data_IF_076109798420
#
_entry.id   IF_076109798420
#
_cell.length_a   1.000
_cell.length_b   1.000
_cell.length_c   1.000
_cell.angle_alpha   90.00
_cell.angle_beta   90.00
_cell.angle_gamma   90.00
#
_symmetry.space_group_name_H-M   'P 1'
#
loop_
_entity.id
_entity.type
_entity.pdbx_description
1 polymer ?
#
# COMPACT_ATOMS: atom_id res chain seq x y z
N UNK A 1 23.73 -20.38 3.69
CA UNK A 1 23.68 -19.55 4.78
C UNK A 1 24.10 -18.30 4.71
N UNK A 2 22.75 -17.57 4.36
CA UNK A 2 23.00 -16.12 4.65
C UNK A 2 24.01 -15.90 5.53
N UNK A 3 25.19 -14.20 5.53
CA UNK A 3 25.51 -13.85 6.65
C UNK A 3 24.68 -13.28 7.36
N UNK A 4 24.77 -13.14 8.34
CA UNK A 4 23.96 -12.64 9.76
C UNK A 4 23.98 -11.02 9.36
N UNK A 5 22.60 -10.31 9.11
CA UNK A 5 22.92 -9.22 8.90
C UNK A 5 23.08 -8.49 10.11
N UNK A 6 24.20 -7.73 10.30
CA UNK A 6 24.69 -6.83 11.28
C UNK A 6 23.20 -5.49 11.82
N UNK A 7 22.91 -5.27 13.06
CA UNK A 7 21.95 -4.19 13.51
C UNK A 7 22.34 -4.14 14.86
N UNK A 8 21.78 -3.52 15.25
CA UNK A 8 21.68 -2.55 16.66
C UNK A 8 19.95 -2.00 17.15
N UNK A 9 19.10 -3.01 16.78
CA UNK A 9 17.97 -3.20 17.31
C UNK A 9 18.11 -4.13 18.84
N UNK A 10 17.22 -3.59 19.43
CA UNK A 10 17.02 -4.70 20.75
C UNK A 10 16.10 -5.81 20.64
N UNK A 11 15.81 -6.49 19.49
CA UNK A 11 15.60 -7.46 19.18
C UNK A 11 15.66 -8.00 17.98
N UNK A 12 15.58 -9.10 17.26
CA UNK A 12 15.93 -9.96 16.15
C UNK A 12 14.66 -9.72 15.11
N UNK A 13 15.16 -9.01 14.09
CA UNK A 13 14.00 -8.64 12.93
C UNK A 13 13.86 -9.41 12.16
N UNK A 14 14.31 -10.86 12.35
CA UNK A 14 14.09 -11.76 11.43
C UNK A 14 12.78 -12.72 12.67
N UNK A 15 12.68 -12.44 13.93
CA UNK A 15 11.81 -13.07 14.79
C UNK A 15 12.00 -14.39 14.74
N UNK A 16 13.02 -14.98 14.76
CA UNK A 16 13.78 -16.19 15.04
C UNK A 16 12.43 -16.98 13.27
N UNK A 17 12.21 -16.48 12.45
CA UNK A 17 11.53 -17.22 11.36
C UNK A 17 12.62 -17.36 9.67
N UNK A 18 13.21 -18.47 9.68
CA UNK A 18 13.19 -18.65 8.26
C UNK A 18 11.81 -18.64 7.19
N UNK A 19 12.59 -18.72 6.13
CA UNK A 19 11.30 -18.79 4.63
C UNK A 19 10.79 -19.76 4.57
N UNK A 20 11.06 -20.81 5.11
CA UNK A 20 9.59 -22.63 4.98
C UNK A 20 8.96 -22.16 6.23
N UNK A 21 9.01 -21.55 7.21
CA UNK A 21 8.60 -21.18 8.41
C UNK A 21 7.31 -19.81 8.09
N UNK A 22 8.06 -19.08 7.28
CA UNK A 22 7.13 -17.85 6.69
C UNK A 22 6.19 -18.07 5.73
N UNK A 23 6.51 -18.93 4.91
CA UNK A 23 5.56 -19.61 3.59
C UNK A 23 4.79 -20.61 4.70
N UNK A 24 4.75 -20.91 5.75
CA UNK A 24 3.76 -21.54 6.39
C UNK A 24 2.71 -20.69 7.63
N UNK A 25 3.28 -19.29 7.08
CA UNK A 25 2.09 -18.70 7.94
C UNK A 25 0.67 -18.11 7.72
N UNK A 26 -0.57 -18.87 8.01
CA UNK A 26 -1.76 -18.39 7.76
C UNK A 26 -2.15 -17.27 7.75
N UNK A 27 -3.30 -16.58 7.26
CA UNK A 27 -4.21 -15.77 7.68
C UNK A 27 -4.54 -15.47 8.74
N UNK A 28 -4.88 -14.92 9.60
CA UNK A 28 -5.86 -14.90 10.62
C UNK A 28 -7.19 -15.18 10.38
N UNK A 29 -8.02 -15.41 11.57
CA UNK A 29 -9.49 -16.07 10.96
C UNK A 29 -10.18 -14.20 10.92
N UNK A 30 -10.66 -14.29 9.77
CA UNK A 30 -11.59 -13.12 9.49
C UNK A 30 -12.67 -13.39 10.92
N UNK A 31 -13.18 -11.91 10.89
CA UNK A 31 -14.44 -11.42 11.58
C UNK A 31 -15.51 -12.01 10.32
N UNK A 32 -16.59 -11.96 11.11
CA UNK A 32 -17.67 -12.83 10.25
C UNK A 32 -18.29 -11.34 9.26
N UNK A 33 -17.93 -10.56 9.82
CA UNK A 33 -18.72 -9.20 9.30
C UNK A 33 -17.69 -8.99 8.93
N UNK A 34 -16.79 -8.77 8.56
CA UNK A 34 -15.63 -8.57 7.40
C UNK A 34 -16.18 -8.01 6.21
N UNK A 35 -16.61 -8.29 5.32
CA UNK A 35 -16.93 -8.24 3.79
C UNK A 35 -17.80 -7.03 4.08
N UNK A 36 -19.05 -6.46 4.47
CA UNK A 36 -19.99 -5.78 4.09
C UNK A 36 -19.36 -4.39 4.74
N UNK A 37 -18.95 -3.96 5.90
CA UNK A 37 -18.44 -2.43 5.41
C UNK A 37 -17.28 -2.12 4.53
N UNK A 38 -16.32 -3.20 4.28
CA UNK A 38 -15.43 -2.61 3.10
C UNK A 38 -16.35 -1.98 1.98
N UNK A 39 -17.37 -3.27 1.75
CA UNK A 39 -18.35 -2.77 0.19
C UNK A 39 -19.26 -1.71 0.44
N UNK A 40 -19.42 -1.42 1.43
CA UNK A 40 -20.55 -0.20 1.60
C UNK A 40 -19.45 1.18 1.92
N UNK A 41 -18.59 0.94 2.35
CA UNK A 41 -17.65 1.90 2.20
C UNK A 41 -16.86 2.27 0.76
N UNK A 42 -16.70 1.19 -0.48
CA UNK A 42 -16.17 0.92 -1.61
C UNK A 42 -17.40 1.99 -2.72
N UNK A 43 -18.90 1.49 -2.10
CA UNK A 43 -19.97 1.82 -3.01
C UNK A 43 -20.06 3.53 -3.04
N UNK A 44 -19.52 3.42 -1.43
CA UNK A 44 -19.64 5.19 -1.23
C UNK A 44 -18.47 6.12 -1.68
N UNK A 45 -17.74 5.68 -1.86
CA UNK A 45 -16.46 6.28 -2.64
C UNK A 45 -16.39 6.50 -4.32
N UNK A 46 -17.24 5.49 -4.79
CA UNK A 46 -17.15 5.48 -6.57
C UNK A 46 -18.49 6.58 -6.49
N UNK A 47 -19.60 6.77 -5.53
CA UNK A 47 -20.54 8.18 -5.56
C UNK A 47 -19.73 9.25 -5.71
N UNK A 48 -18.61 9.63 -4.91
CA UNK A 48 -18.25 10.65 -4.53
C UNK A 48 -17.58 11.51 -5.98
N UNK A 49 -17.85 12.92 -6.52
CA UNK A 49 -17.79 13.86 -7.67
C UNK A 49 -16.32 14.13 -7.31
N UNK A 50 -15.63 13.26 -7.67
CA UNK A 50 -13.67 13.37 -7.44
C UNK A 50 -13.62 14.96 -7.75
N UNK A 51 -13.72 15.30 -8.98
CA UNK A 51 -13.82 16.55 -9.50
C UNK A 51 -11.79 16.71 -9.80
N UNK A 52 -11.34 16.02 -10.01
CA UNK A 52 -9.77 15.80 -10.56
C UNK A 52 -9.53 17.54 -11.19
N UNK A 53 -8.16 18.16 -10.83
CA UNK A 53 -7.82 19.25 -11.20
C UNK A 53 -6.33 18.76 -11.43
N UNK A 54 -5.71 19.03 -12.92
CA UNK A 54 -4.49 19.15 -12.75
C UNK A 54 -4.10 20.57 -13.07
N UNK A 55 -2.77 20.57 -12.18
CA UNK A 55 -2.09 21.91 -12.17
C UNK A 55 -1.12 22.56 -13.35
N UNK A 56 -0.33 23.15 -12.73
CA UNK A 56 1.19 23.45 -13.99
C UNK A 56 2.00 22.64 -14.07
N UNK A 57 2.98 22.06 -14.81
CA UNK A 57 3.93 20.94 -14.43
C UNK A 57 4.77 21.69 -13.98
N UNK A 58 5.12 21.13 -13.15
CA UNK A 58 6.30 20.69 -11.95
C UNK A 58 8.25 20.32 -12.32
N UNK A 59 8.20 19.27 -13.51
CA UNK A 59 9.16 18.78 -13.78
C UNK A 59 8.88 18.12 -15.16
N UNK A 60 10.35 17.91 -15.89
CA UNK A 60 10.47 16.97 -17.18
C UNK A 60 11.06 16.47 -17.12
N UNK A 61 11.22 15.01 -16.73
CA UNK A 61 12.53 13.82 -16.88
C UNK A 61 12.37 12.92 -17.64
N UNK A 62 13.12 12.60 -18.46
CA UNK A 62 13.46 11.48 -19.11
C UNK A 62 12.23 10.77 -19.84
N UNK A 63 11.53 11.80 -20.71
CA UNK A 63 10.13 11.13 -21.32
C UNK A 63 8.93 11.12 -20.41
N UNK A 64 8.73 11.80 -19.27
CA UNK A 64 7.71 11.79 -18.41
C UNK A 64 7.80 13.41 -18.00
N UNK A 65 6.14 13.52 -18.22
CA UNK A 65 5.72 14.97 -17.52
C UNK A 65 5.20 14.67 -16.76
N UNK A 66 5.38 15.60 -15.35
CA UNK A 66 5.03 15.79 -13.58
C UNK A 66 3.97 16.46 -13.96
N UNK A 67 2.89 16.67 -12.88
CA UNK A 67 1.57 17.40 -12.85
C UNK A 67 1.58 17.31 -11.67
N UNK A 68 1.07 18.49 -10.70
CA UNK A 68 0.25 18.38 -9.68
C UNK A 68 -1.05 17.71 -9.59
N UNK A 69 -1.23 17.33 -9.11
CA UNK A 69 -3.45 16.82 -9.21
C UNK A 69 -3.77 16.99 -7.54
N UNK A 70 -4.76 17.56 -7.81
CA UNK A 70 -5.94 17.67 -6.62
C UNK A 70 -6.99 16.86 -6.80
N UNK A 71 -7.99 16.11 -5.94
CA UNK A 71 -9.36 15.68 -6.26
C UNK A 71 -10.39 15.72 -5.12
N UNK A 72 -11.26 15.41 -4.50
CA UNK A 72 -12.12 15.01 -3.53
C UNK A 72 -11.88 13.66 -3.26
N UNK A 73 -11.84 13.24 -2.23
CA UNK A 73 -11.96 12.35 -1.41
C UNK A 73 -13.27 11.89 -0.58
N UNK A 74 -13.64 10.82 -0.63
CA UNK A 74 -14.35 10.60 0.50
C UNK A 74 -15.00 11.13 1.83
N UNK A 75 -16.00 12.03 1.87
CA UNK A 75 -16.50 12.57 3.00
C UNK A 75 -16.03 14.10 3.01
N UNK A 76 -15.57 14.67 1.24
CA UNK A 76 -15.39 15.83 1.16
C UNK A 76 -13.77 16.40 0.93
N UNK A 77 -13.01 15.01 1.75
CA UNK A 77 -11.93 15.52 1.88
C UNK A 77 -10.87 16.24 0.36
N UNK A 78 -10.35 17.30 0.65
CA UNK A 78 -9.83 17.70 -0.93
C UNK A 78 -8.27 16.54 -0.79
N UNK A 79 -8.01 16.10 -1.96
CA UNK A 79 -6.72 15.51 -1.33
C UNK A 79 -5.46 16.13 -2.67
N UNK A 80 -4.20 16.04 -2.88
CA UNK A 80 -3.45 16.39 -3.61
C UNK A 80 -2.25 15.05 -3.72
N UNK A 81 -1.71 15.45 -4.88
CA UNK A 81 -0.89 14.18 -5.35
C UNK A 81 -0.12 14.69 -6.58
N UNK A 82 0.13 13.59 -7.61
CA UNK A 82 1.14 14.01 -8.89
C UNK A 82 0.48 13.37 -9.93
N UNK A 83 0.40 13.89 -10.98
CA UNK A 83 0.00 13.48 -12.12
C UNK A 83 1.45 12.77 -13.07
N UNK A 84 1.45 12.06 -13.37
CA UNK A 84 2.83 11.50 -14.18
C UNK A 84 2.20 11.17 -15.45
N UNK A 85 2.35 11.70 -17.01
CA UNK A 85 2.09 11.16 -18.05
C UNK A 85 3.81 11.20 -18.53
N UNK A 86 3.53 9.75 -19.27
CA UNK A 86 4.37 9.39 -20.37
C UNK A 86 4.39 10.15 -21.49
N UNK A 87 5.34 10.80 -22.08
CA UNK A 87 5.38 11.11 -23.51
C UNK A 87 4.98 10.09 -25.08
N UNK A 88 4.18 10.08 -25.81
CA UNK A 88 3.73 9.21 -26.80
C UNK A 88 2.52 8.55 -25.88
N UNK A 89 1.91 7.80 -26.56
CA UNK A 89 0.36 6.75 -26.37
C UNK A 89 0.13 6.34 -24.54
N UNK A 90 -0.89 6.71 -24.46
CA UNK A 90 -1.06 6.26 -22.88
C UNK A 90 -2.46 5.38 -23.04
N UNK A 91 -1.57 3.98 -22.66
CA UNK A 91 -3.47 2.93 -22.83
C UNK A 91 -3.57 1.78 -21.79
N UNK A 92 -2.74 2.06 -20.46
CA UNK A 92 -2.81 1.73 -19.22
C UNK A 92 -2.33 3.19 -18.14
N UNK A 93 -2.89 2.50 -17.09
CA UNK A 93 -2.38 3.18 -16.21
C UNK A 93 -1.97 2.52 -14.35
N UNK A 94 -1.75 3.79 -13.97
CA UNK A 94 -1.23 2.90 -12.03
C UNK A 94 -1.63 3.83 -11.06
N UNK A 95 -2.10 3.58 -10.20
CA UNK A 95 -1.78 4.11 -8.49
C UNK A 95 -1.02 3.63 -8.21
N UNK A 96 -0.24 4.51 -7.45
CA UNK A 96 1.08 4.25 -6.72
C UNK A 96 1.35 4.64 -5.40
N UNK A 97 0.69 4.08 -3.96
CA UNK A 97 0.90 4.69 -3.20
C UNK A 97 2.15 4.67 -2.47
N UNK A 98 2.09 5.48 -1.20
CA UNK A 98 3.30 5.65 -0.62
C UNK A 98 3.62 4.83 0.75
N UNK A 99 5.07 4.78 1.10
CA UNK A 99 5.51 4.63 2.51
C UNK A 99 4.58 5.17 3.60
N UNK A 100 4.64 4.96 4.76
CA UNK A 100 4.28 5.61 6.25
C UNK A 100 4.56 7.12 6.18
N UNK A 101 5.82 7.81 5.53
CA UNK A 101 6.86 8.78 6.07
C UNK A 101 6.04 10.17 4.73
N UNK A 102 5.10 9.06 4.25
CA UNK A 102 4.86 10.29 2.34
C UNK A 102 5.78 10.11 1.84
N UNK A 103 5.54 10.87 0.88
CA UNK A 103 6.20 11.29 -0.12
C UNK A 103 6.20 13.20 -0.88
N UNK A 104 6.98 13.90 -1.22
CA UNK A 104 7.07 15.22 -1.56
C UNK A 104 7.38 15.21 -2.85
N UNK A 105 7.63 14.14 -3.79
CA UNK A 105 8.05 13.88 -5.57
C UNK A 105 7.19 12.81 -5.79
N UNK A 106 6.96 12.01 -7.27
CA UNK A 106 6.64 11.09 -7.48
C UNK A 106 7.83 10.08 -8.11
N UNK A 107 7.71 8.79 -7.64
CA UNK A 107 8.87 8.14 -7.41
C UNK A 107 9.11 7.47 -8.89
N UNK A 108 10.31 7.86 -9.29
CA UNK A 108 10.73 7.47 -11.02
C UNK A 108 12.19 6.56 -10.81
N UNK A 109 12.11 6.03 -12.17
CA UNK A 109 11.47 6.26 -12.89
C UNK A 109 10.06 5.04 -12.84
N UNK A 110 9.46 5.33 -13.42
CA UNK A 110 8.27 4.39 -13.55
C UNK A 110 8.22 2.90 -13.58
N UNK A 111 7.32 2.03 -13.33
CA UNK A 111 7.70 0.81 -12.84
C UNK A 111 7.18 0.06 -14.22
N UNK A 112 6.34 0.68 -14.95
CA UNK A 112 5.61 0.31 -16.50
C UNK A 112 5.78 1.93 -17.37
N UNK A 113 6.36 1.45 -18.54
CA UNK A 113 6.71 2.46 -19.64
C UNK A 113 4.76 2.52 -20.49
N UNK A 114 4.81 3.97 -21.07
CA UNK A 114 3.72 4.08 -21.29
C UNK A 114 2.04 4.49 -20.18
N UNK A 115 2.51 4.00 -19.17
CA UNK A 115 1.61 4.56 -18.37
C UNK A 115 1.31 5.88 -17.55
N UNK A 116 0.16 5.71 -17.61
CA UNK A 116 -0.35 7.22 -17.14
C UNK A 116 -0.70 7.03 -14.96
N UNK A 117 0.57 7.66 -14.87
CA UNK A 117 0.18 7.07 -13.29
C UNK A 117 -0.23 8.22 -12.24
N UNK A 118 -0.98 8.03 -11.35
CA UNK A 118 -1.48 8.81 -10.02
C UNK A 118 -0.22 8.57 -9.20
N UNK A 119 0.40 9.47 -8.17
CA UNK A 119 1.13 9.29 -7.02
C UNK A 119 -0.33 9.96 -5.72
N UNK A 120 -1.09 9.47 -5.85
CA UNK A 120 -1.87 10.29 -4.51
C UNK A 120 -1.07 9.98 -3.12
N UNK A 121 -1.44 11.09 -2.41
CA UNK A 121 -0.95 11.43 -0.47
C UNK A 121 -2.18 11.13 -0.15
N UNK A 122 -2.13 10.16 0.69
CA UNK A 122 -3.34 9.64 1.97
C UNK A 122 -3.36 10.73 2.64
N UNK A 123 -4.46 10.71 3.28
CA UNK A 123 -5.21 11.90 3.79
C UNK A 123 -4.22 11.73 5.65
N UNK A 124 -3.90 12.92 5.74
CA UNK A 124 -3.60 13.47 7.27
C UNK A 124 -1.70 12.88 6.71
N UNK A 125 -0.99 12.72 5.59
CA UNK A 125 0.53 12.59 5.43
C UNK A 125 1.26 13.50 4.46
N UNK A 126 2.33 14.12 4.59
CA UNK A 126 2.66 14.84 3.74
C UNK A 126 2.10 16.52 3.48
N UNK A 127 2.72 16.91 2.92
CA UNK A 127 1.87 18.95 2.53
C UNK A 127 0.50 18.82 1.69
N UNK A 128 0.88 17.57 0.95
CA UNK A 128 -0.49 17.13 -0.35
C UNK A 128 -1.74 16.35 0.41
N UNK A 129 -1.38 15.95 1.08
CA UNK A 129 -2.12 14.66 1.72
C UNK A 129 -3.05 15.96 2.92
N UNK A 130 -1.95 16.62 3.70
CA UNK A 130 -2.66 17.37 4.81
C UNK A 130 -4.18 17.69 5.30
N UNK A 131 -4.77 17.47 5.91
CA UNK A 131 -6.19 17.32 6.43
C UNK A 131 -6.19 17.95 8.15
N UNK A 132 -7.07 18.76 8.14
CA UNK A 132 -6.96 19.30 9.35
C UNK A 132 -7.82 18.19 10.56
N UNK A 133 -7.02 18.42 11.50
CA UNK A 133 -7.68 17.48 12.76
C UNK A 133 -7.31 15.67 12.61
N UNK A 134 -6.19 15.54 11.49
CA UNK A 134 -5.53 14.28 11.14
C UNK A 134 -3.82 15.02 11.52
N UNK A 135 -3.40 14.03 12.64
CA UNK A 135 -1.82 13.94 13.11
C UNK A 135 -1.08 13.85 11.69
N UNK A 136 -0.49 14.67 11.13
CA UNK A 136 0.58 14.45 10.47
C UNK A 136 2.16 13.65 10.81
N UNK A 137 2.48 13.32 12.18
CA UNK A 137 3.16 12.79 12.57
C UNK A 137 2.36 11.24 12.56
N UNK A 138 4.04 10.08 12.02
CA UNK A 138 3.18 8.54 11.43
C UNK A 138 2.41 7.71 13.01
N UNK A 139 3.38 7.93 13.97
CA UNK A 139 2.99 7.52 15.38
C UNK A 139 1.53 7.47 16.02
N UNK A 140 1.00 9.33 15.54
CA UNK A 140 0.17 10.07 16.06
C UNK A 140 -0.89 9.48 14.93
N UNK A 141 -0.51 8.96 13.95
CA UNK A 141 -1.68 9.37 12.53
C UNK A 141 -2.21 8.03 13.03
N UNK A 142 -1.23 6.78 12.87
CA UNK A 142 -1.87 5.39 12.44
C UNK A 142 -2.50 5.32 14.11
N UNK A 143 -2.54 6.12 15.03
CA UNK A 143 -3.46 6.00 16.03
C UNK A 143 -4.83 6.82 15.96
N UNK A 144 -4.71 7.65 14.95
CA UNK A 144 -6.22 8.13 14.69
C UNK A 144 -7.60 7.87 14.33
N UNK A 145 -8.48 7.66 15.23
CA UNK A 145 -9.75 7.19 15.41
C UNK A 145 -9.57 5.42 15.72
N UNK A 146 -9.15 5.09 15.93
CA UNK A 146 -8.10 3.86 16.50
C UNK A 146 -9.24 2.88 16.75
N UNK A 147 -10.32 3.37 17.76
CA UNK A 147 -10.89 2.91 18.97
C UNK A 147 -12.46 2.28 18.36
N UNK A 148 -12.31 2.98 16.83
CA UNK A 148 -13.76 2.45 16.28
C UNK A 148 -13.61 2.32 15.09
N UNK A 149 -14.19 1.13 13.93
CA UNK A 149 -14.27 1.31 12.84
C UNK A 149 -14.22 2.15 12.01
N UNK A 150 -15.59 2.88 12.21
CA UNK A 150 -15.79 3.95 11.10
C UNK A 150 -14.97 5.21 11.64
N UNK A 151 -14.35 5.47 12.25
CA UNK A 151 -13.54 6.42 12.75
C UNK A 151 -12.04 6.57 12.36
N UNK A 152 -11.63 4.98 12.47
CA UNK A 152 -10.13 5.29 12.07
C UNK A 152 -9.59 5.03 10.50
N UNK A 153 -8.66 5.83 10.85
CA UNK A 153 -8.07 6.43 9.36
C UNK A 153 -7.52 5.78 8.34
N UNK A 154 -7.07 4.68 9.08
CA UNK A 154 -7.15 3.82 7.80
C UNK A 154 -8.39 3.65 6.53
N UNK A 155 -8.93 3.61 7.36
CA UNK A 155 -10.99 3.31 6.56
C UNK A 155 -11.10 4.68 5.54
N UNK A 156 -10.56 5.75 5.68
CA UNK A 156 -10.52 6.80 4.99
C UNK A 156 -8.99 6.77 4.11
N UNK A 157 -8.35 6.31 4.42
CA UNK A 157 -7.31 6.40 3.50
C UNK A 157 -6.81 5.27 2.10
N UNK A 158 -7.99 3.91 2.39
CA UNK A 158 -8.10 3.32 1.62
C UNK A 158 -9.13 3.65 0.54
N UNK A 159 -10.44 4.51 0.89
CA UNK A 159 -11.26 5.34 0.45
C UNK A 159 -10.35 6.44 -0.74
N UNK A 160 -9.33 6.82 -0.34
CA UNK A 160 -8.24 7.84 -0.97
C UNK A 160 -7.98 7.11 -2.30
N UNK A 161 -7.35 6.10 -1.61
CA UNK A 161 -6.84 5.13 -2.70
C UNK A 161 -7.61 4.97 -3.98
N UNK A 162 -9.22 4.53 -3.53
CA UNK A 162 -10.22 4.58 -4.70
C UNK A 162 -10.97 5.59 -5.31
N UNK A 163 -10.73 6.71 -4.67
CA UNK A 163 -10.82 7.82 -5.38
C UNK A 163 -9.80 8.89 -6.37
N UNK A 164 -8.32 8.16 -6.03
CA UNK A 164 -7.46 8.62 -6.90
C UNK A 164 -7.55 7.67 -8.55
N UNK A 165 -8.37 6.90 -7.91
CA UNK A 165 -8.31 5.13 -9.39
C UNK A 165 -9.36 6.24 -10.25
N UNK A 166 -10.72 6.79 -9.31
CA UNK A 166 -11.83 7.13 -10.39
C UNK A 166 -11.06 9.23 -10.79
N UNK A 167 -10.09 9.87 -10.07
CA UNK A 167 -9.91 10.57 -10.75
C UNK A 167 -8.74 10.32 -12.20
N UNK A 168 -7.64 9.42 -11.80
CA UNK A 168 -6.91 9.27 -13.21
C UNK A 168 -7.86 8.53 -14.35
N UNK A 169 -8.95 7.50 -13.87
CA UNK A 169 -9.59 7.40 -15.12
C UNK A 169 -10.50 8.59 -15.81
N UNK A 170 -10.89 9.19 -15.17
CA UNK A 170 -11.70 10.77 -15.49
C UNK A 170 -10.65 11.22 -16.89
N UNK A 171 -9.05 12.14 -15.77
CA UNK A 171 -8.24 12.81 -16.16
C UNK A 171 -7.38 12.09 -17.79
N UNK A 172 -7.56 10.83 -17.69
CA UNK A 172 -6.93 9.46 -18.79
C UNK A 172 -8.19 8.30 -19.17
N UNK A 173 -9.08 9.52 -19.51
CA UNK A 173 -9.57 7.84 -20.10
C UNK A 173 -9.30 6.73 -21.13
N UNK A 174 -8.37 6.73 -21.76
CA UNK A 174 -7.79 6.27 -22.73
C UNK A 174 -7.18 4.89 -21.92
N UNK A 175 -6.78 4.94 -20.93
CA UNK A 175 -6.41 4.09 -20.09
C UNK A 175 -7.21 2.50 -19.98
N UNK A 176 -8.96 2.40 -19.92
CA UNK A 176 -9.68 1.50 -20.08
C UNK A 176 -9.51 1.02 -19.09
N UNK A 177 -9.69 -0.35 -19.23
CA UNK A 177 -9.70 -1.49 -18.06
C UNK A 177 -7.81 -2.04 -17.90
N UNK A 178 -6.97 -1.27 -18.03
CA UNK A 178 -5.55 -1.55 -18.10
C UNK A 178 -4.63 -0.87 -16.47
N UNK A 179 -5.81 -0.83 -15.53
CA UNK A 179 -5.12 -0.25 -14.59
C UNK A 179 -4.76 -1.20 -13.35
N UNK A 180 -3.45 -0.67 -12.90
CA UNK A 180 -2.88 -1.37 -12.13
C UNK A 180 -2.62 -0.45 -10.43
N UNK A 181 -2.24 -1.58 -9.73
CA UNK A 181 -1.42 -0.86 -8.46
C UNK A 181 -0.42 -1.44 -8.19
N UNK A 182 0.44 0.11 -7.38
CA UNK A 182 1.54 -0.36 -6.60
C UNK A 182 1.75 0.33 -5.46
N UNK A 183 2.03 -0.06 -4.31
CA UNK A 183 2.15 -0.02 -3.02
C UNK A 183 3.67 -0.09 -2.32
N UNK A 184 4.14 0.50 -1.39
CA UNK A 184 5.34 -0.40 -0.57
C UNK A 184 4.92 0.50 0.76
N UNK A 185 5.00 -0.88 1.73
CA UNK A 185 4.99 -0.47 3.15
C UNK A 185 3.51 -0.11 3.97
N UNK A 186 3.20 1.37 4.29
CA UNK A 186 1.90 1.06 4.63
C UNK A 186 0.93 1.53 2.97
N UNK A 187 1.88 1.67 1.41
CA UNK A 187 0.68 1.97 0.84
C UNK A 187 0.71 0.62 -0.14
N UNK A 188 1.61 -0.90 0.47
CA UNK A 188 1.48 -1.72 0.20
C UNK A 188 0.21 -2.73 1.23
N UNK A 189 0.32 -2.32 2.91
CA UNK A 189 -0.85 -2.94 2.96
C UNK A 189 -2.15 -2.11 3.30
N UNK A 190 -2.41 -0.63 2.52
CA UNK A 190 -3.71 0.00 2.60
C UNK A 190 -3.97 -0.83 0.61
N UNK A 191 -3.30 -1.16 -0.05
CA UNK A 191 -3.38 -1.47 -1.13
C UNK A 191 -4.06 -3.15 -0.94
N UNK A 192 -3.90 -3.81 -0.33
CA UNK A 192 -4.23 -5.05 0.44
C UNK A 192 -5.23 -4.95 0.72
N UNK A 193 -5.88 -4.21 1.70
CA UNK A 193 -7.05 -3.66 2.17
C UNK A 193 -8.30 -3.66 1.05
N UNK A 194 -7.63 -2.17 -0.24
CA UNK A 194 -8.53 -2.22 -0.95
C UNK A 194 -8.64 -2.60 -2.25
N UNK A 195 -7.59 -3.43 -2.23
CA UNK A 195 -8.37 -3.85 -3.90
C UNK A 195 -9.03 -5.38 -3.76
N UNK A 196 -9.58 -5.52 -3.03
CA UNK A 196 -10.32 -6.87 -2.78
C UNK A 196 -12.02 -6.36 -3.38
N UNK A 197 -12.22 -5.06 -3.19
CA UNK A 197 -13.28 -4.48 -3.65
C UNK A 197 -13.82 -3.86 -4.93
N UNK A 198 -12.78 -3.32 -5.37
CA UNK A 198 -12.21 -2.61 -6.80
C UNK A 198 -12.00 -3.17 -7.90
N UNK A 199 -12.74 -3.72 -8.56
CA UNK A 199 -12.86 -4.26 -10.16
C UNK A 199 -12.36 -3.68 -11.14
N UNK A 200 -11.82 -2.40 -10.91
CA UNK A 200 -10.96 -1.57 -11.75
C UNK A 200 -9.53 -1.94 -11.81
N UNK A 201 -9.13 -2.56 -10.72
CA UNK A 201 -7.45 -2.64 -10.75
C UNK A 201 -7.30 -4.22 -11.66
N UNK A 202 -6.40 -4.68 -12.61
CA UNK A 202 -6.36 -5.70 -13.22
C UNK A 202 -4.83 -6.37 -12.54
N UNK A 203 -3.99 -5.57 -11.88
CA UNK A 203 -2.75 -6.33 -11.19
C UNK A 203 -2.49 -5.45 -10.35
N UNK A 204 -1.72 -6.22 -9.26
CA UNK A 204 -0.78 -4.87 -8.51
C UNK A 204 0.29 -5.68 -8.08
N UNK A 205 1.45 -5.12 -7.21
CA UNK A 205 2.64 -5.18 -6.46
C UNK A 205 2.78 -4.65 -5.44
N UNK A 206 2.62 -5.31 -4.36
CA UNK A 206 3.04 -5.49 -2.96
C UNK A 206 4.24 -5.21 -2.48
N UNK A 207 4.94 -4.27 -2.01
CA UNK A 207 6.13 -4.59 -1.57
C UNK A 207 6.16 -3.77 0.03
N UNK A 208 6.99 -4.92 0.69
CA UNK A 208 6.66 -5.10 2.45
C UNK A 208 5.43 -5.10 3.07
N UNK A 209 4.35 -5.19 2.99
CA UNK A 209 2.71 -4.54 3.35
C UNK A 209 2.79 -4.89 4.55
N UNK A 210 2.21 -3.42 4.99
CA UNK A 210 1.83 -3.36 6.43
C UNK A 210 0.78 -3.95 6.70
N UNK A 211 0.48 -3.71 7.97
CA UNK A 211 -0.71 -4.23 8.81
C UNK A 211 -1.41 -6.02 8.34
N UNK A 212 -0.89 -6.52 8.00
CA UNK A 212 -0.65 -8.43 8.13
C UNK A 212 -0.77 -8.93 9.00
N UNK A 213 -1.41 -9.55 9.50
CA UNK A 213 -1.86 -10.81 10.56
C UNK A 213 -1.72 -10.19 12.04
N UNK A 214 -2.49 -9.01 12.38
CA UNK A 214 -2.26 -7.87 13.46
C UNK A 214 -2.22 -9.06 14.52
N UNK A 215 -2.93 -9.99 14.95
CA UNK A 215 -2.72 -10.91 16.47
C UNK A 215 -1.69 -11.01 16.45
N UNK A 216 -0.56 -11.71 15.55
CA UNK A 216 0.55 -12.18 15.32
C UNK A 216 1.68 -11.11 15.43
N UNK A 217 1.30 -9.98 15.26
CA UNK A 217 2.21 -9.01 14.80
C UNK A 217 2.04 -8.17 15.83
N UNK A 218 1.09 -7.75 16.78
CA UNK A 218 0.90 -7.49 18.13
C UNK A 218 2.10 -8.26 19.22
N UNK A 219 2.23 -9.31 18.83
CA UNK A 219 3.20 -9.77 19.98
C UNK A 219 4.61 -9.29 19.63
N UNK A 220 4.95 -9.21 18.47
CA UNK A 220 6.30 -8.58 18.02
C UNK A 220 6.45 -7.17 18.44
N UNK A 221 7.88 -6.73 18.95
CA UNK A 221 8.50 -5.46 19.23
C UNK A 221 8.70 -4.73 17.62
N UNK A 222 8.17 -3.69 17.17
CA UNK A 222 9.41 -3.13 16.44
C UNK A 222 9.76 -1.72 16.41
N UNK A 223 9.24 -1.10 14.98
CA UNK A 223 10.16 0.27 14.95
C UNK A 223 8.40 1.10 14.29
N UNK A 224 9.03 2.43 14.61
CA UNK A 224 7.94 3.20 13.99
C UNK A 224 6.45 3.10 14.30
N UNK A 225 5.30 2.79 13.49
CA UNK A 225 3.48 3.14 13.50
C UNK A 225 3.68 1.64 13.64
N UNK A 226 3.82 0.78 13.60
CA UNK A 226 3.75 -0.76 13.91
C UNK A 226 3.79 -0.75 15.53
N UNK A 227 4.87 -0.13 16.20
CA UNK A 227 4.83 -0.20 17.72
C UNK A 227 4.10 0.63 18.38
N UNK A 228 3.74 1.80 17.87
CA UNK A 228 2.87 2.61 17.93
C UNK A 228 1.14 1.88 18.63
N UNK A 229 1.24 1.30 17.89
CA UNK A 229 -0.15 0.49 17.72
C UNK A 229 0.47 -1.05 18.76
N UNK A 230 1.45 -1.55 18.99
CA UNK A 230 1.73 -2.42 19.69
C UNK A 230 1.52 -2.02 21.08
N UNK A 231 2.32 -0.64 21.41
CA UNK A 231 1.91 -0.31 22.64
C UNK A 231 0.64 0.17 22.93
N UNK A 232 0.12 0.79 22.00
CA UNK A 232 -1.29 1.60 22.48
C UNK A 232 -2.45 -0.07 22.77
N UNK A 233 -2.18 -1.46 22.25
CA UNK A 233 -3.29 -2.78 22.29
C UNK A 233 -2.47 -2.92 23.55
N UNK A 234 -1.45 -3.22 24.32
CA UNK A 234 -1.22 -3.03 25.72
C UNK A 234 -1.64 -2.62 26.34
N UNK A 235 -2.04 -1.21 26.25
CA UNK A 235 -2.91 -0.59 27.20
C UNK A 235 -4.50 -0.62 27.10
N UNK A 236 -4.94 -0.83 25.65
CA UNK A 236 -6.41 -0.99 25.27
C UNK A 236 -6.52 -2.50 24.54
N UNK A 237 -6.44 -3.60 25.00
CA UNK A 237 -6.71 -4.54 24.58
C UNK A 237 -8.29 -5.11 23.82
N UNK A 238 -8.51 -4.39 23.45
CA UNK A 238 -10.10 -4.61 23.19
C UNK A 238 -9.97 -3.77 21.67
N UNK A 239 -8.76 -3.15 20.98
CA UNK A 239 -8.66 -2.52 19.90
C UNK A 239 -8.33 -3.40 19.09
N UNK A 240 -8.18 -4.68 19.16
CA UNK A 240 -7.79 -5.74 18.14
C UNK A 240 -9.66 -5.78 17.63
N UNK A 241 -10.72 -5.93 18.13
CA UNK A 241 -11.69 -5.86 17.84
C UNK A 241 -12.06 -4.99 16.20
N UNK A 242 -11.48 -3.91 16.22
CA UNK A 242 -10.96 -2.75 15.37
C UNK A 242 -9.85 -3.57 14.31
N UNK A 243 -8.93 -3.95 14.85
CA UNK A 243 -7.70 -3.94 14.29
C UNK A 243 -7.90 -4.94 13.21
N UNK A 244 -8.92 -6.18 13.60
CA UNK A 244 -8.91 -7.14 13.19
C UNK A 244 -9.56 -7.14 11.53
N UNK A 245 -10.23 -5.41 11.64
CA UNK A 245 -10.94 -5.60 10.13
C UNK A 245 -10.35 -4.57 9.19
N UNK A 246 -8.80 -4.09 9.51
CA UNK A 246 -7.75 -3.45 9.13
C UNK A 246 -6.82 -4.28 8.80
N UNK A 247 -7.13 -6.15 8.71
CA UNK A 247 -6.33 -6.72 8.47
C UNK A 247 -5.72 -7.55 6.93
N UNK A 248 -4.53 -6.56 6.52
CA UNK A 248 -4.45 -6.96 5.38
C UNK A 248 -4.34 -8.43 4.36
N UNK A 249 -3.77 -9.26 5.66
CA UNK A 249 -3.49 -10.47 5.13
C UNK A 249 -4.94 -11.52 5.33
N UNK A 250 -5.85 -10.52 6.01
CA UNK A 250 -7.54 -10.73 5.98
C UNK A 250 -8.20 -10.53 4.72
N UNK A 251 -7.83 -9.52 4.42
CA UNK A 251 -8.24 -8.54 2.59
C UNK A 251 -7.54 -9.21 1.66
N UNK A 252 -5.95 -9.65 1.56
CA UNK A 252 -5.61 -10.49 0.55
C UNK A 252 -6.22 -11.85 0.13
N UNK A 253 -7.00 -12.84 0.99
CA UNK A 253 -7.58 -13.87 0.87
C UNK A 253 -9.19 -13.39 -0.12
N UNK A 254 -9.02 -11.88 -0.34
CA UNK A 254 -10.34 -11.81 -1.35
C UNK A 254 -10.27 -11.53 -3.05
N UNK A 255 -8.91 -10.74 -2.36
CA UNK A 255 -7.74 -10.08 -4.05
C UNK A 255 -7.57 -11.74 -4.85
N UNK A 256 -8.69 -11.55 -6.23
CA UNK A 256 -8.72 -12.31 -7.22
C UNK A 256 -7.56 -12.15 -8.63
N UNK A 257 -7.56 -10.81 -8.07
CA UNK A 257 -6.46 -10.42 -9.68
C UNK A 257 -4.95 -10.58 -8.96
N UNK A 258 -4.43 -11.20 -10.56
CA UNK A 258 -2.97 -11.10 -10.25
C UNK A 258 -1.93 -10.24 -9.54
N UNK A 259 -1.34 -10.87 -7.85
CA UNK A 259 -0.26 -10.00 -7.14
C UNK A 259 1.14 -10.35 -7.22
N UNK A 260 1.77 -9.76 -7.43
CA UNK A 260 2.89 -9.63 -6.96
C UNK A 260 3.33 -8.96 -5.20
N UNK A 261 4.10 -9.92 -5.00
CA UNK A 261 4.66 -9.23 -3.23
C UNK A 261 6.06 -9.76 -2.79
N UNK A 262 6.22 -8.54 -2.99
CA UNK A 262 8.12 -8.53 -2.47
C UNK A 262 8.35 -8.46 -0.44
N UNK A 263 8.50 -9.90 -0.23
CA UNK A 263 8.46 -9.96 1.20
C UNK A 263 9.71 -10.30 1.82
N UNK A 264 10.11 -9.43 2.79
CA UNK A 264 11.57 -9.40 3.40
C UNK A 264 11.78 -10.10 4.72
N UNK A 265 13.04 -10.96 4.75
CA UNK A 265 13.38 -12.00 5.62
C UNK A 265 13.59 -11.15 6.81
N UNK A 266 13.91 -10.24 7.04
CA UNK A 266 14.41 -9.22 7.75
C UNK A 266 14.19 -7.79 7.60
N UNK A 267 12.95 -7.62 8.95
CA UNK A 267 12.22 -6.08 8.51
C UNK A 267 12.11 -5.67 10.23
N UNK A 268 12.29 -4.36 10.49
CA UNK A 268 12.39 -4.02 12.04
C UNK A 268 11.13 -3.01 12.17
N UNK A 269 10.53 -2.74 10.78
CA UNK A 269 9.51 -1.89 11.25
C UNK A 269 8.12 -2.50 10.63
N UNK A 270 8.14 -3.59 9.57
CA UNK A 270 7.17 -4.62 9.46
C UNK A 270 7.52 -5.69 9.57
N UNK A 271 7.11 -6.12 10.42
CA UNK A 271 7.67 -7.90 10.59
C UNK A 271 7.26 -8.98 10.21
N UNK A 272 8.38 -9.62 9.10
CA UNK A 272 8.28 -10.37 8.17
C UNK A 272 6.92 -11.77 8.12
N UNK A 273 6.48 -12.15 9.10
CA UNK A 273 5.72 -12.77 9.13
C UNK A 273 4.19 -11.98 8.87
N UNK A 274 3.75 -11.14 8.95
CA UNK A 274 2.67 -10.12 8.52
C UNK A 274 2.74 -10.13 7.31
N UNK A 275 4.14 -9.86 6.25
CA UNK A 275 4.25 -9.76 5.04
C UNK A 275 3.75 -11.36 4.08
N UNK A 276 4.54 -11.97 4.76
CA UNK A 276 4.12 -13.02 4.31
C UNK A 276 3.11 -13.74 4.54
N UNK A 277 2.53 -13.47 6.24
CA UNK A 277 0.83 -13.87 5.84
C UNK A 277 0.03 -13.27 4.12
N UNK A 278 0.41 -11.96 3.97
CA UNK A 278 -0.71 -11.45 2.90
C UNK A 278 -0.33 -12.56 2.13
N UNK A 279 1.19 -12.76 1.47
CA UNK A 279 1.34 -13.32 0.46
C UNK A 279 0.48 -15.02 0.21
N UNK A 280 0.84 -15.50 1.66
CA UNK A 280 -0.13 -16.88 1.77
C UNK A 280 -1.21 -16.54 1.60
N UNK A 281 -1.83 -15.67 2.05
CA UNK A 281 -3.49 -15.04 1.71
C UNK A 281 -3.99 -15.18 0.64
N UNK A 282 -3.06 -15.10 -0.61
CA UNK A 282 -3.91 -14.71 -1.80
C UNK A 282 -4.02 -16.24 -2.48
N UNK A 283 -5.29 -16.15 -2.95
CA UNK A 283 -6.31 -17.31 -3.85
C UNK A 283 -6.18 -16.76 -4.81
N UNK A 284 -5.44 -15.90 -5.74
CA UNK A 284 -5.75 -15.71 -7.40
C UNK A 284 -4.17 -16.17 -7.51
N UNK A 285 -3.56 -15.61 -8.87
CA UNK A 285 -2.65 -16.07 -9.65
C UNK A 285 -1.52 -15.32 -8.55
N UNK A 286 -0.68 -15.47 -8.16
CA UNK A 286 0.53 -14.96 -7.28
C UNK A 286 1.88 -14.91 -7.37
N UNK A 287 2.62 -14.04 -7.32
CA UNK A 287 4.58 -14.16 -7.93
C UNK A 287 4.91 -13.74 -5.91
N UNK A 288 5.92 -14.42 -5.80
CA UNK A 288 7.00 -13.87 -4.40
C UNK A 288 8.13 -13.41 -5.05
N UNK A 289 8.91 -12.23 -4.30
CA UNK A 289 9.89 -11.99 -4.78
C UNK A 289 10.28 -11.88 -3.07
N UNK A 290 11.31 -12.61 -2.81
CA UNK A 290 11.96 -12.78 -1.50
C UNK A 290 13.67 -11.51 -1.02
N UNK A 291 13.17 -11.05 -0.16
CA UNK A 291 14.17 -9.51 -0.20
C UNK A 291 14.86 -10.43 0.95
N UNK A 292 16.08 -9.52 0.97
CA UNK A 292 17.15 -9.98 1.96
C UNK A 292 16.51 -9.28 3.13
N UNK A 293 16.32 -7.92 2.60
CA UNK A 293 16.02 -6.84 3.87
C UNK A 293 14.60 -6.03 3.59
N UNK A 294 14.16 -5.75 4.79
CA UNK A 294 12.98 -4.46 4.60
C UNK A 294 13.25 -3.31 6.04
N UNK A 295 13.29 -1.86 5.08
CA UNK A 295 13.15 -0.53 5.73
C UNK A 295 14.54 -0.71 6.54
N UNK A 296 15.62 -1.29 5.85
CA UNK A 296 16.66 -0.99 5.69
C UNK A 296 17.85 -0.51 4.62
N UNK A 297 18.36 0.63 5.07
CA UNK A 297 19.29 1.65 4.29
C UNK A 297 20.77 0.87 3.94
N UNK A 298 21.13 0.26 3.29
CA UNK A 298 22.11 0.04 2.99
C UNK A 298 23.05 -0.09 1.37
N UNK A 299 23.76 -0.59 1.60
CA UNK A 299 24.52 -0.67 -0.17
C UNK A 299 24.28 -1.59 -0.69
N UNK A 300 23.97 -2.78 -0.20
CA UNK A 300 23.32 -3.94 -0.93
C UNK A 300 21.42 -3.54 -0.86
N UNK A 301 20.87 -2.78 -0.45
CA UNK A 301 19.23 -2.61 -0.78
C UNK A 301 19.28 -1.85 -2.29
N UNK A 302 20.04 -0.81 -2.52
CA UNK A 302 20.18 -0.35 -3.82
C UNK A 302 20.53 -1.35 -4.80
N UNK A 303 20.79 -2.37 -4.68
CA UNK A 303 21.17 -2.88 -6.00
C UNK A 303 19.81 -3.97 -5.69
N UNK A 304 19.05 -4.29 -4.44
CA UNK A 304 18.27 -5.19 -4.23
C UNK A 304 16.95 -4.58 -5.02
N UNK A 305 16.87 -2.93 -4.57
CA UNK A 305 15.81 -2.21 -5.40
C UNK A 305 15.65 -2.14 -6.84
N UNK A 306 16.72 -2.11 -7.83
CA UNK A 306 17.16 -2.10 -8.81
C UNK A 306 16.16 -3.46 -9.70
N UNK A 307 16.90 -4.49 -8.94
CA UNK A 307 16.03 -5.89 -9.47
C UNK A 307 14.91 -6.15 -9.00
N UNK A 308 14.52 -5.77 -7.69
CA UNK A 308 12.77 -5.42 -7.35
C UNK A 308 11.73 -4.46 -8.53
N UNK A 309 12.53 -3.13 -9.09
CA UNK A 309 12.11 -2.64 -10.01
C UNK A 309 12.08 -3.38 -11.50
N UNK A 310 12.79 -3.97 -11.86
CA UNK A 310 12.91 -4.82 -13.07
C UNK A 310 11.98 -6.27 -12.81
N UNK A 311 12.02 -6.72 -11.30
CA UNK A 311 10.75 -7.84 -11.09
C UNK A 311 9.29 -7.54 -11.54
N UNK A 312 9.00 -6.12 -10.68
CA UNK A 312 7.61 -5.35 -11.09
C UNK A 312 7.22 -4.88 -12.51
N UNK A 313 8.32 -4.75 -13.20
CA UNK A 313 8.01 -4.02 -14.79
C UNK A 313 7.78 -5.04 -15.15
N UNK A 314 8.36 -6.85 -15.35
CA UNK A 314 8.16 -7.96 -16.48
C UNK A 314 6.51 -8.04 -15.46
N UNK A 315 6.38 -7.90 -14.47
CA UNK A 315 5.34 -8.52 -13.71
C UNK A 315 3.83 -8.01 -14.20
N UNK A 316 4.10 -6.46 -13.73
CA UNK A 316 3.23 -5.48 -14.42
C UNK A 316 2.96 -5.50 -15.80
N UNK A 317 3.77 -5.30 -16.60
CA UNK A 317 3.83 -5.20 -18.12
C UNK A 317 2.57 -6.96 -18.52
N UNK A 318 3.77 -7.98 -18.13
CA UNK A 318 2.51 -9.11 -18.51
C UNK A 318 1.20 -9.21 -18.60
N UNK A 319 0.64 -8.49 -17.29
CA UNK A 319 -0.48 -8.58 -17.21
C UNK A 319 -0.96 -7.59 -17.32
N UNK A 320 -1.10 -6.35 -17.39
CA UNK A 320 -1.74 -4.74 -18.21
C UNK A 320 -1.90 -4.82 -19.64
N UNK A 321 -0.94 -5.55 -20.50
CA UNK A 321 -0.89 -6.36 -21.40
C UNK A 321 -2.14 -7.19 -22.29
N UNK A 322 -2.50 -8.01 -21.25
CA UNK A 322 -3.99 -8.84 -21.57
C UNK A 322 -5.28 -8.55 -21.48
N UNK A 323 -5.22 -7.10 -21.95
CA UNK A 323 -6.92 -6.61 -21.69
C UNK A 323 -6.51 -5.80 -23.25
#
# INVERSE_FOLDING_TARGET
MSRPIAHDYPFDPTYGYDLDALLAIPAPPAPDDFDPPWQRLHDRAREVNVAPEVGSQEADHDGVRVFGVGYTSLDGVRLGGWLVLPDGPIDRGLVIGHGYAGREAPDLPLPVPHAATIFPCARGLNTRGRVPGIPDDTDRHVLHGIGSRDGYVLRGCVADLWCAATALLELVPSIGPRLGYVGASFGGGIGALALPWDNRFVAAHLTVPSFGHHPLRLTMPCTGSGESVRRYHAAHPEVIDVLRHFDAATAAARITIPVQVAAALFDPAVPPPGQFAVYNALHGPRDLVVLATGHVEDAESVVEQQTLLAAQRRFLTAHLNRW
#
